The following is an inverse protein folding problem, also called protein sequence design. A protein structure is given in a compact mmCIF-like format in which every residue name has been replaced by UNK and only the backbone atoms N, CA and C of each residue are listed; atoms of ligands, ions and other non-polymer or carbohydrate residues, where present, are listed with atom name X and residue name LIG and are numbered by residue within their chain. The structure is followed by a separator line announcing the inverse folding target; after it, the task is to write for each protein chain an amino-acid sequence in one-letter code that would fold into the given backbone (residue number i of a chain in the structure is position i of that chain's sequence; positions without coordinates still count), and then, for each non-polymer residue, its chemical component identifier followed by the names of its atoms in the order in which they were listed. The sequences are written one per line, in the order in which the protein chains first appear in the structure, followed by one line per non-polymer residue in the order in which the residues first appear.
data_IF_631721388657
#
_entry.id   IF_631721388657
#
_cell.length_a   1.000
_cell.length_b   1.000
_cell.length_c   1.000
_cell.angle_alpha   90.00
_cell.angle_beta   90.00
_cell.angle_gamma   90.00
#
_symmetry.space_group_name_H-M   'P 1'
#
loop_
_entity.id
_entity.type
_entity.pdbx_description
1 polymer ?
#
# COMPACT_ATOMS: atom_id res chain seq x y z
N UNK A 1 5.56 0.65 24.82
CA UNK A 1 5.03 1.03 24.92
C UNK A 1 3.44 0.23 25.11
N UNK A 2 2.56 1.21 25.98
CA UNK A 2 1.38 0.23 26.86
C UNK A 2 0.49 0.45 25.50
N UNK A 3 0.35 -0.10 24.54
CA UNK A 3 -1.25 0.21 23.76
C UNK A 3 -2.35 0.19 24.24
N UNK A 4 -2.86 0.19 25.69
CA UNK A 4 -3.32 -0.38 26.04
C UNK A 4 -4.07 1.37 26.33
N UNK A 5 -3.60 2.40 26.47
CA UNK A 5 -3.99 4.09 26.55
C UNK A 5 -3.96 4.98 25.56
N UNK A 6 -3.98 4.71 24.04
CA UNK A 6 -4.48 5.20 22.59
C UNK A 6 -5.48 5.74 22.92
N UNK A 7 -5.93 6.81 22.87
CA UNK A 7 -7.32 7.34 22.74
C UNK A 7 -7.88 6.76 21.19
N UNK A 8 -9.13 6.66 21.37
CA UNK A 8 -9.72 5.82 20.71
C UNK A 8 -9.97 6.58 19.15
N UNK A 9 -10.02 8.10 19.33
CA UNK A 9 -9.95 9.16 18.53
C UNK A 9 -8.54 9.17 17.51
N UNK A 10 -7.31 8.46 18.02
CA UNK A 10 -6.66 8.25 17.20
C UNK A 10 -6.43 7.48 16.21
N UNK A 11 -7.17 5.86 16.15
CA UNK A 11 -7.48 5.21 15.27
C UNK A 11 -8.46 6.06 14.25
N UNK A 12 -9.11 7.32 14.59
CA UNK A 12 -10.30 7.65 13.63
C UNK A 12 -9.50 8.57 12.89
N UNK A 13 -8.90 9.64 13.57
CA UNK A 13 -7.72 10.11 12.99
C UNK A 13 -6.73 9.74 11.98
N UNK A 14 -5.87 8.94 12.27
CA UNK A 14 -5.03 8.03 11.07
C UNK A 14 -5.93 7.29 10.45
N UNK A 15 -6.85 6.92 10.34
CA UNK A 15 -7.92 6.39 9.53
C UNK A 15 -7.52 6.85 7.91
N UNK A 16 -7.74 8.34 7.48
CA UNK A 16 -7.95 8.78 6.23
C UNK A 16 -6.37 8.96 5.97
N UNK A 17 -5.30 9.06 6.99
CA UNK A 17 -4.43 8.89 6.15
C UNK A 17 -3.19 8.07 5.84
N UNK A 18 -4.18 6.64 6.47
CA UNK A 18 -3.71 5.55 5.96
C UNK A 18 -4.43 4.57 4.59
N UNK A 19 -5.52 5.29 4.64
CA UNK A 19 -6.27 5.42 3.54
C UNK A 19 -5.70 5.41 2.24
N UNK A 20 -4.97 6.88 2.25
CA UNK A 20 -4.30 7.43 1.07
C UNK A 20 -2.66 6.50 1.20
N UNK A 21 -2.08 6.20 2.28
CA UNK A 21 -0.60 5.24 2.21
C UNK A 21 -1.06 3.87 1.71
N UNK A 22 -2.06 3.75 1.89
CA UNK A 22 -2.75 2.04 1.20
C UNK A 22 -2.61 2.33 -0.23
N UNK A 23 -3.40 3.37 -1.13
CA UNK A 23 -3.93 3.65 -2.29
C UNK A 23 -2.65 4.01 -2.73
N UNK A 24 -1.74 4.83 -2.32
CA UNK A 24 -0.46 5.18 -3.01
C UNK A 24 0.67 3.64 -3.14
N UNK A 25 0.84 2.87 -2.13
CA UNK A 25 1.54 1.64 -1.49
C UNK A 25 1.08 0.70 -2.60
N UNK A 26 -0.68 0.27 -3.31
CA UNK A 26 -0.53 -0.77 -3.97
C UNK A 26 -0.17 0.15 -5.87
N UNK A 27 -0.06 1.70 -6.15
CA UNK A 27 0.31 2.25 -7.05
C UNK A 27 1.54 1.69 -7.33
N UNK A 28 2.58 1.69 -6.38
CA UNK A 28 3.77 1.86 -6.25
C UNK A 28 4.21 0.08 -6.52
N UNK A 29 3.13 -0.53 -5.53
CA UNK A 29 3.60 -1.93 -5.59
C UNK A 29 2.97 -3.10 -7.27
N UNK A 30 2.11 -1.84 -7.56
CA UNK A 30 1.90 -2.33 -9.20
C UNK A 30 3.06 -2.21 -9.96
N UNK A 31 3.69 -0.62 -9.56
CA UNK A 31 4.55 -0.39 -10.32
C UNK A 31 5.86 -1.57 -10.25
N UNK A 32 6.44 -1.58 -9.32
CA UNK A 32 7.16 -2.56 -8.83
C UNK A 32 7.05 -4.36 -9.32
N UNK A 33 5.77 -4.87 -9.95
CA UNK A 33 5.24 -6.02 -10.26
C UNK A 33 5.87 -5.74 -11.48
N UNK A 34 5.38 -4.44 -12.38
CA UNK A 34 5.46 -4.46 -13.81
C UNK A 34 7.26 -4.09 -13.89
N UNK A 35 7.89 -3.50 -13.10
CA UNK A 35 9.38 -3.07 -13.87
C UNK A 35 10.19 -4.32 -13.61
N UNK A 36 9.34 -5.55 -12.77
CA UNK A 36 10.40 -6.42 -12.94
C UNK A 36 10.91 -7.11 -14.28
N UNK A 37 9.74 -6.91 -14.75
CA UNK A 37 9.66 -7.60 -16.33
C UNK A 37 9.60 -6.75 -17.53
N UNK A 38 10.72 -5.70 -17.03
CA UNK A 38 11.32 -4.38 -18.09
C UNK A 38 12.45 -4.95 -17.84
N UNK A 39 13.03 -4.14 -19.52
CA UNK A 39 15.09 -4.23 -19.57
C UNK A 39 15.43 -2.76 -19.01
N UNK A 40 14.58 -2.49 -17.98
CA UNK A 40 15.51 -1.28 -17.36
C UNK A 40 15.82 -1.34 -15.62
N UNK A 41 16.68 -1.84 -15.51
CA UNK A 41 17.07 -2.21 -13.77
C UNK A 41 17.03 -1.24 -13.05
N UNK A 42 17.15 0.41 -13.57
CA UNK A 42 16.95 1.78 -12.91
C UNK A 42 15.46 2.15 -12.57
N UNK A 43 14.71 1.53 -13.71
CA UNK A 43 13.16 1.95 -13.19
C UNK A 43 12.98 1.00 -12.78
N UNK A 44 13.51 -0.54 -12.45
CA UNK A 44 13.17 -0.94 -11.17
C UNK A 44 13.53 -0.47 -9.75
N UNK A 45 14.60 -0.43 -10.14
CA UNK A 45 14.92 0.23 -8.87
C UNK A 45 14.76 1.24 -8.03
N UNK A 46 14.06 2.51 -9.08
CA UNK A 46 13.12 3.65 -8.39
C UNK A 46 11.84 2.73 -7.68
N UNK A 47 11.70 1.76 -8.72
CA UNK A 47 9.73 1.42 -8.20
C UNK A 47 9.93 0.58 -6.83
N UNK A 48 10.94 -0.09 -6.74
CA UNK A 48 11.69 -0.62 -5.62
C UNK A 48 11.67 -0.05 -4.73
N UNK A 49 12.56 1.22 -4.38
CA UNK A 49 12.09 2.07 -3.46
C UNK A 49 10.83 2.39 -2.77
N UNK A 50 10.10 3.22 -3.78
CA UNK A 50 9.02 3.75 -3.78
C UNK A 50 8.19 2.49 -3.03
N UNK A 51 8.01 1.27 -3.59
CA UNK A 51 6.99 0.57 -3.11
C UNK A 51 7.55 0.26 -1.28
N UNK A 52 8.97 -0.22 -1.22
CA UNK A 52 9.46 -0.83 0.06
C UNK A 52 9.14 0.29 1.37
N UNK A 53 9.51 1.38 0.58
CA UNK A 53 9.25 2.62 1.70
C UNK A 53 7.71 2.99 2.25
N UNK A 54 7.05 3.09 0.78
CA UNK A 54 5.57 3.21 1.70
C UNK A 54 4.77 2.10 2.02
N UNK A 55 5.33 0.53 1.79
CA UNK A 55 4.89 -0.41 2.53
C UNK A 55 5.40 -0.37 3.82
N UNK A 56 6.54 -0.14 4.23
CA UNK A 56 7.21 -0.12 5.42
C UNK A 56 6.32 1.17 6.25
N UNK A 57 5.69 2.32 5.89
CA UNK A 57 5.08 3.20 6.87
C UNK A 57 3.85 2.67 6.82
N UNK A 58 2.96 2.33 5.76
CA UNK A 58 1.70 1.49 5.87
C UNK A 58 1.29 0.62 6.65
N UNK A 59 2.54 -0.73 7.07
CA UNK A 59 3.03 -1.58 7.72
C UNK A 59 2.70 -1.13 9.13
N UNK A 60 3.91 -0.38 9.42
CA UNK A 60 3.42 0.18 11.02
C UNK A 60 2.47 0.89 11.35
N UNK A 61 1.73 2.03 11.06
CA UNK A 61 0.50 1.80 11.09
C UNK A 61 -0.69 0.98 11.16
N UNK A 62 -0.35 0.03 10.51
CA UNK A 62 -1.46 -1.04 10.60
C UNK A 62 -1.38 -1.99 11.60
N UNK A 63 -0.57 -2.35 11.83
CA UNK A 63 0.18 -3.42 12.64
C UNK A 63 -0.49 -2.66 13.87
N UNK A 64 -0.39 -1.62 14.48
CA UNK A 64 -0.33 -0.92 15.40
C UNK A 64 -2.08 -1.05 15.53
N UNK A 65 -2.66 -0.69 14.52
CA UNK A 65 -4.02 -0.76 15.17
C UNK A 65 -4.81 -2.27 15.23
N UNK A 66 -4.57 -3.10 14.17
CA UNK A 66 -4.70 -4.70 13.91
C UNK A 66 -4.10 -4.76 15.71
N UNK A 67 -3.06 -4.76 16.12
CA UNK A 67 -3.01 -5.32 17.75
C UNK A 67 -3.97 -4.68 18.84
N UNK A 68 -3.98 -3.60 17.97
CA UNK A 68 -4.79 -3.11 19.99
C UNK A 68 -6.51 -3.25 19.63
N UNK A 69 -6.62 -3.64 18.24
CA UNK A 69 -8.35 -3.99 17.81
C UNK A 69 -8.71 -5.38 18.26
N UNK A 70 -7.55 -6.47 18.13
CA UNK A 70 -7.57 -7.63 18.70
C UNK A 70 -7.38 -7.93 20.67
N UNK A 71 -6.44 -6.82 20.80
CA UNK A 71 -6.43 -7.29 22.76
C UNK A 71 -8.08 -6.60 22.92
N UNK A 72 -8.95 -5.77 22.27
CA UNK A 72 -10.28 -5.51 22.59
C UNK A 72 -11.25 -6.35 22.09
N UNK A 73 -11.02 -7.45 21.49
CA UNK A 73 -11.77 -8.66 20.75
C UNK A 73 -12.81 -7.61 19.85
N UNK A 74 -12.89 -6.35 19.37
CA UNK A 74 -14.07 -5.88 18.69
C UNK A 74 -13.98 -6.47 16.97
N UNK A 75 -14.23 -7.46 16.90
CA UNK A 75 -14.02 -8.04 15.54
C UNK A 75 -14.79 -7.29 14.62
N UNK A 76 -15.78 -6.67 14.61
CA UNK A 76 -16.14 -5.91 13.62
C UNK A 76 -15.26 -4.77 13.14
N UNK A 77 -14.47 -4.33 14.36
CA UNK A 77 -13.67 -3.43 13.40
C UNK A 77 -12.62 -3.91 12.29
N UNK A 78 -12.46 -4.92 13.10
CA UNK A 78 -11.14 -5.77 12.29
C UNK A 78 -11.80 -5.76 10.63
N UNK A 79 -12.98 -6.38 10.45
CA UNK A 79 -13.68 -6.67 9.17
C UNK A 79 -13.58 -5.08 8.48
N UNK A 80 -14.83 -4.21 9.17
CA UNK A 80 -14.24 -2.58 8.81
C UNK A 80 -13.19 -2.32 8.29
N UNK A 81 -11.61 -2.28 8.64
CA UNK A 81 -10.47 -2.38 8.51
C UNK A 81 -9.87 -2.91 7.32
N UNK A 82 -10.52 -4.20 6.88
CA UNK A 82 -10.32 -5.10 6.07
C UNK A 82 -10.96 -4.34 4.91
N UNK A 83 -12.10 -4.30 4.97
CA UNK A 83 -12.90 -3.92 3.56
C UNK A 83 -11.86 -2.35 2.93
N UNK A 84 -12.01 -1.37 4.44
CA UNK A 84 -11.63 -0.01 3.58
C UNK A 84 -10.35 -0.67 3.27
N UNK A 85 -9.41 -1.62 3.74
CA UNK A 85 -8.40 -2.06 2.59
C UNK A 85 -8.10 -2.26 1.88
N UNK A 86 -9.61 -3.77 1.50
CA UNK A 86 -9.15 -3.93 0.35
C UNK A 86 -9.31 -3.20 -0.74
N UNK A 87 -10.53 -1.97 -0.44
CA UNK A 87 -11.48 -1.15 -1.38
C UNK A 87 -10.08 -0.01 -1.94
N UNK A 88 -8.70 0.30 -0.83
CA UNK A 88 -8.25 1.44 -0.65
C UNK A 88 -7.37 1.25 -1.91
N UNK A 89 -6.99 -0.43 -1.34
CA UNK A 89 -5.42 -0.96 -2.38
C UNK A 89 -6.15 -1.20 -3.84
N UNK A 90 -7.26 -1.46 -3.49
CA UNK A 90 -7.73 -2.31 -5.00
C UNK A 90 -7.99 -1.25 -5.87
N UNK A 91 -8.40 -0.40 -5.83
CA UNK A 91 -8.39 1.00 -6.72
C UNK A 91 -7.07 1.51 -6.63
N UNK A 92 -5.89 1.75 -5.60
CA UNK A 92 -4.88 1.97 -6.40
C UNK A 92 -4.15 1.18 -6.96
N UNK A 93 -4.67 -0.01 -7.28
CA UNK A 93 -3.88 -1.22 -7.73
C UNK A 93 -4.34 -0.38 -9.46
N UNK A 94 -5.87 -0.53 -9.98
CA UNK A 94 -5.82 -0.34 -10.71
C UNK A 94 -5.76 0.83 -11.40
N UNK A 95 -5.25 1.87 -10.51
CA UNK A 95 -5.38 3.20 -10.87
C UNK A 95 -3.81 3.78 -11.50
N UNK A 96 -2.73 2.42 -10.86
CA UNK A 96 -1.49 1.81 -10.90
C UNK A 96 -1.30 1.43 -12.17
N UNK A 97 -2.00 0.64 -12.59
CA UNK A 97 -1.91 -0.49 -13.84
C UNK A 97 -2.34 0.62 -14.87
N UNK A 98 -3.68 1.81 -14.53
CA UNK A 98 -3.65 2.14 -15.94
C UNK A 98 -2.90 3.95 -16.15
N UNK A 99 -2.11 3.81 -15.00
CA UNK A 99 -1.16 5.05 -15.36
C UNK A 99 0.17 4.60 -15.93
N UNK A 100 0.21 3.12 -15.85
CA UNK A 100 1.93 2.42 -15.89
C UNK A 100 1.69 2.50 -17.55
N UNK A 101 0.46 2.18 -18.22
CA UNK A 101 0.04 1.24 -19.15
C UNK A 101 0.03 2.53 -20.19
N UNK A 102 -0.08 3.78 -19.82
CA UNK A 102 0.49 4.84 -20.29
C UNK A 102 1.59 5.57 -21.12
N UNK A 103 2.33 5.02 -19.67
CA UNK A 103 3.68 6.18 -19.06
C UNK A 103 4.68 4.71 -19.63
N UNK A 104 4.79 3.47 -19.55
CA UNK A 104 5.74 2.85 -19.80
C UNK A 104 6.13 2.56 -21.37
N UNK A 105 7.57 2.87 -21.76
CA UNK A 105 7.62 3.23 -23.29
C UNK A 105 9.37 2.22 -23.41
N UNK A 106 9.82 2.08 -24.55
CA UNK A 106 11.03 1.27 -24.80
C UNK A 106 11.66 0.14 -23.65
N UNK A 107 12.46 0.16 -23.21
CA UNK A 107 12.83 -0.54 -22.30
C UNK A 107 12.47 -0.50 -20.65
N UNK A 108 10.96 0.47 -20.60
CA UNK A 108 10.43 0.12 -19.45
C UNK A 108 9.06 -0.37 -19.67
N UNK A 109 9.19 -1.18 -20.85
CA UNK A 109 7.35 -1.63 -20.88
C UNK A 109 7.88 -3.20 -20.47
N UNK A 110 7.00 -3.37 -20.01
CA UNK A 110 6.38 -5.39 -19.50
C UNK A 110 6.60 -5.90 -21.14
N UNK A 111 7.68 -7.06 -21.07
CA UNK A 111 8.13 -8.09 -22.37
C UNK A 111 9.23 -6.86 -22.69
N UNK A 112 10.28 -6.04 -22.48
CA UNK A 112 11.08 -5.25 -23.37
C UNK A 112 12.48 -6.15 -23.22
N UNK A 113 12.45 -6.77 -22.03
CA UNK A 113 13.66 -8.05 -21.88
C UNK A 113 13.97 -9.26 -22.62
N UNK A 114 12.54 -9.53 -23.33
CA UNK A 114 12.63 -10.67 -23.79
C UNK A 114 13.17 -10.90 -25.71
#
# INVERSE_FOLDING_TARGET
MNFENLPEWTTWALLPAWVVLLFFQNIFFTWSSRSRNSGDVHWHRKAAYCSNSIWFCSKTLMLTQILWTLARAEWWRLILLGTIYTLATTEGSVTGMKKLLRREKGSQRVGACQ
#
